data_IF_049170315107
#
_entry.id   IF_049170315107
#
_cell.length_a   1.000
_cell.length_b   1.000
_cell.length_c   1.000
_cell.angle_alpha   90.00
_cell.angle_beta   90.00
_cell.angle_gamma   90.00
#
_symmetry.space_group_name_H-M   'P 1'
#
loop_
_entity.id
_entity.type
_entity.pdbx_description
1 polymer ?
#
# COMPACT_ATOMS: atom_id res chain seq x y z
N UNK A 1 -6.12 -10.57 17.42
CA UNK A 1 -7.63 -10.36 16.63
C UNK A 1 -8.38 -9.22 17.14
N UNK A 2 -7.97 -8.70 18.69
CA UNK A 2 -8.45 -7.37 19.00
C UNK A 2 -8.49 -5.85 18.21
N UNK A 3 -7.07 -5.95 17.54
CA UNK A 3 -7.27 -4.90 16.11
C UNK A 3 -7.99 -4.73 15.36
N UNK A 4 -8.46 -6.05 14.60
CA UNK A 4 -9.28 -6.24 13.74
C UNK A 4 -10.44 -6.21 14.05
N UNK A 5 -11.15 -6.26 15.42
CA UNK A 5 -12.76 -5.47 15.99
C UNK A 5 -12.25 -3.65 16.03
N UNK A 6 -11.23 -3.25 16.68
CA UNK A 6 -10.78 -2.17 16.88
C UNK A 6 -11.18 -1.70 15.55
N UNK A 7 -10.24 -2.02 13.99
CA UNK A 7 -10.84 -1.68 12.81
C UNK A 7 -12.34 -1.48 12.47
N UNK A 8 -13.11 -2.76 12.78
CA UNK A 8 -14.24 -3.19 12.46
C UNK A 8 -15.32 -1.62 12.86
N UNK A 9 -14.96 -1.60 14.19
CA UNK A 9 -15.74 -0.15 14.76
C UNK A 9 -15.39 1.41 14.04
N UNK A 10 -13.77 1.27 13.27
CA UNK A 10 -14.12 2.47 12.67
C UNK A 10 -14.30 2.31 11.47
N UNK A 11 -14.55 1.21 11.04
CA UNK A 11 -15.23 0.81 9.02
C UNK A 11 -16.58 0.95 9.46
N UNK A 12 -17.53 0.30 10.13
CA UNK A 12 -18.65 0.05 10.01
C UNK A 12 -19.26 0.41 11.40
N UNK A 13 -19.15 2.08 11.87
CA UNK A 13 -19.74 2.47 12.97
C UNK A 13 -21.04 2.10 13.25
N UNK A 14 -22.33 1.71 12.14
CA UNK A 14 -23.31 0.98 12.47
C UNK A 14 -23.51 0.15 12.75
N UNK A 15 -22.61 -0.93 12.87
CA UNK A 15 -22.66 -2.11 13.15
C UNK A 15 -23.42 -1.86 14.87
N UNK A 16 -24.21 -2.96 15.06
CA UNK A 16 -24.61 -3.49 16.63
C UNK A 16 -23.46 -3.39 18.11
N UNK A 17 -22.57 -3.75 17.77
CA UNK A 17 -21.39 -3.78 18.57
C UNK A 17 -21.18 -2.13 18.65
N UNK A 18 -20.93 -1.40 17.28
CA UNK A 18 -20.31 -0.26 17.26
C UNK A 18 -21.18 0.69 17.96
N UNK A 19 -22.63 0.16 18.01
CA UNK A 19 -23.56 1.36 18.26
C UNK A 19 -23.35 1.09 20.04
N UNK A 20 -23.69 0.47 20.28
CA UNK A 20 -23.77 -0.57 21.92
C UNK A 20 -22.31 0.17 22.32
N UNK A 21 -21.17 0.18 21.92
CA UNK A 21 -20.20 0.82 22.59
C UNK A 21 -19.98 2.31 22.69
N UNK A 22 -20.76 2.72 21.63
CA UNK A 22 -20.74 4.63 21.68
C UNK A 22 -21.56 4.60 22.17
N UNK A 23 -22.64 4.02 22.76
CA UNK A 23 -24.00 4.70 23.70
C UNK A 23 -23.59 4.78 24.76
N UNK A 24 -22.49 3.55 25.86
CA UNK A 24 -21.81 3.30 26.50
C UNK A 24 -20.81 4.08 26.93
N UNK A 25 -19.61 4.52 25.80
CA UNK A 25 -18.40 5.63 26.59
C UNK A 25 -18.37 6.28 25.45
N UNK A 26 -19.20 6.65 24.29
CA UNK A 26 -18.85 7.95 23.51
C UNK A 26 -20.17 8.15 23.20
N UNK A 27 -20.82 9.15 23.93
CA UNK A 27 -22.10 9.72 23.01
C UNK A 27 -22.11 10.30 22.05
N UNK A 28 -21.11 11.52 21.80
CA UNK A 28 -21.01 11.73 20.15
C UNK A 28 -19.27 11.29 19.65
N UNK A 29 -19.12 11.59 18.33
CA UNK A 29 -17.67 11.75 17.98
C UNK A 29 -17.57 9.88 17.38
N UNK A 30 -16.38 9.63 17.39
CA UNK A 30 -16.52 7.71 16.70
C UNK A 30 -14.86 7.29 17.51
N UNK A 31 -15.16 6.34 17.37
CA UNK A 31 -13.85 5.36 18.33
C UNK A 31 -12.49 5.66 18.36
N UNK A 32 -11.72 6.50 17.08
CA UNK A 32 -11.09 6.86 17.30
C UNK A 32 -10.65 8.22 17.87
N UNK A 33 -11.74 9.10 18.15
CA UNK A 33 -11.53 10.06 19.41
C UNK A 33 -12.37 9.61 20.51
N UNK A 34 -12.82 8.68 21.05
CA UNK A 34 -13.03 8.12 21.93
C UNK A 34 -12.47 8.29 23.26
N UNK A 35 -12.83 8.51 24.22
CA UNK A 35 -11.71 9.05 25.61
C UNK A 35 -12.39 7.37 26.38
N UNK A 36 -11.13 7.11 27.46
CA UNK A 36 -11.35 6.12 28.58
C UNK A 36 -12.31 6.31 29.52
N UNK A 37 -13.00 7.63 29.72
CA UNK A 37 -13.95 7.74 30.82
C UNK A 37 -13.63 7.41 32.27
N UNK A 38 -14.39 7.19 33.03
CA UNK A 38 -14.71 7.20 34.37
C UNK A 38 -14.52 5.67 34.84
N UNK A 39 -15.36 5.12 34.27
CA UNK A 39 -15.81 3.76 34.72
C UNK A 39 -15.38 2.48 33.24
N UNK A 40 -14.36 2.64 32.81
CA UNK A 40 -14.17 1.74 31.68
C UNK A 40 -14.38 0.47 31.61
N UNK A 41 -14.43 -0.75 30.84
CA UNK A 41 -14.78 -2.13 31.33
C UNK A 41 -13.67 -2.54 30.60
N UNK A 42 -13.55 -3.70 30.67
CA UNK A 42 -11.51 -4.12 30.86
C UNK A 42 -11.70 -4.46 29.08
N UNK A 43 -12.73 -4.79 28.41
CA UNK A 43 -13.03 -4.54 26.95
C UNK A 43 -12.86 -3.51 26.12
N UNK A 44 -13.18 -1.87 26.78
CA UNK A 44 -13.03 -0.99 26.40
C UNK A 44 -11.70 -0.21 26.62
N UNK A 45 -10.56 -0.89 27.83
CA UNK A 45 -9.62 -0.33 28.10
C UNK A 45 -8.65 -1.32 27.43
N UNK A 46 -9.21 -2.41 26.87
CA UNK A 46 -8.16 -3.20 26.01
C UNK A 46 -7.80 -2.57 23.84
N UNK A 47 -9.49 -2.07 23.61
CA UNK A 47 -9.78 -1.38 22.33
C UNK A 47 -8.89 -0.26 22.40
N UNK A 48 -8.81 0.26 23.29
CA UNK A 48 -8.38 1.69 23.74
C UNK A 48 -6.97 1.71 23.61
N UNK A 49 -6.30 0.51 24.33
CA UNK A 49 -4.61 -0.01 23.89
C UNK A 49 -4.41 -0.43 22.83
N UNK A 50 -5.50 -0.57 21.88
CA UNK A 50 -4.87 -1.17 20.72
C UNK A 50 -5.42 -0.36 19.28
N UNK A 51 -5.56 0.47 19.64
CA UNK A 51 -6.54 2.14 19.26
C UNK A 51 -5.49 2.62 18.08
N UNK A 52 -4.20 2.65 18.48
CA UNK A 52 -3.00 3.25 17.96
C UNK A 52 -2.66 2.25 16.75
N UNK A 53 -2.68 1.47 16.52
CA UNK A 53 -2.43 -0.09 15.59
C UNK A 53 -3.40 0.29 14.31
N UNK A 54 -4.41 0.10 13.85
CA UNK A 54 -5.50 0.88 12.73
C UNK A 54 -5.24 2.57 13.01
N UNK A 55 -4.98 3.29 13.72
CA UNK A 55 -4.85 4.58 13.45
C UNK A 55 -3.59 4.94 12.20
N UNK A 56 -2.33 4.37 12.60
CA UNK A 56 -1.36 4.16 12.16
C UNK A 56 -1.21 3.92 10.28
N UNK A 57 -2.23 3.34 9.93
CA UNK A 57 -2.42 3.03 8.43
C UNK A 57 -3.38 3.35 7.76
N UNK A 58 -4.19 4.38 8.84
CA UNK A 58 -5.25 4.62 8.35
C UNK A 58 -5.26 5.27 7.22
N UNK A 59 -5.51 5.51 6.25
CA UNK A 59 -5.48 6.77 5.41
C UNK A 59 -7.47 6.66 4.64
N UNK A 60 -7.76 7.61 3.92
CA UNK A 60 -8.44 7.46 3.13
C UNK A 60 -8.55 7.64 1.58
N UNK A 61 -9.34 6.72 0.83
CA UNK A 61 -9.31 6.63 -0.37
C UNK A 61 -10.17 7.62 -1.25
N UNK A 62 -10.03 8.59 -1.99
CA UNK A 62 -11.07 9.60 -2.18
C UNK A 62 -11.69 8.72 -3.55
N UNK A 63 -12.94 9.12 -3.25
CA UNK A 63 -14.17 8.54 -4.32
C UNK A 63 -14.87 10.26 -4.73
N UNK A 64 -15.67 10.23 -3.89
CA UNK A 64 -16.58 11.48 -4.20
C UNK A 64 -16.09 12.89 -3.41
N UNK A 65 -15.19 11.98 -2.23
CA UNK A 65 -14.86 13.45 -1.53
C UNK A 65 -15.94 14.07 -0.30
N UNK A 66 -16.67 13.42 -0.54
CA UNK A 66 -17.60 14.16 0.33
C UNK A 66 -17.63 13.78 1.85
N UNK A 67 -17.13 12.85 1.95
CA UNK A 67 -16.70 12.36 3.57
C UNK A 67 -14.67 12.72 4.22
N UNK A 68 -13.96 13.76 3.38
CA UNK A 68 -13.21 13.70 3.49
C UNK A 68 -12.87 15.06 4.20
N UNK A 69 -12.71 15.15 4.93
CA UNK A 69 -12.28 16.74 5.27
C UNK A 69 -10.08 17.04 4.47
N UNK A 70 -10.20 18.33 4.12
CA UNK A 70 -9.08 18.53 3.36
C UNK A 70 -7.91 18.57 4.21
N UNK A 71 -7.92 19.53 5.41
CA UNK A 71 -6.88 19.42 6.53
C UNK A 71 -6.21 18.21 7.59
N UNK A 72 -8.04 17.91 8.19
CA UNK A 72 -7.83 17.48 9.70
C UNK A 72 -7.57 15.97 8.83
N UNK A 73 -8.11 14.98 7.82
CA UNK A 73 -8.19 14.06 7.17
C UNK A 73 -6.92 12.85 6.68
N UNK A 74 -6.51 11.96 7.38
CA UNK A 74 -5.42 11.08 6.54
C UNK A 74 -5.89 10.78 4.68
N UNK A 75 -5.39 11.32 4.12
CA UNK A 75 -5.46 11.08 2.27
C UNK A 75 -4.96 11.08 1.58
N UNK A 76 -3.08 11.65 2.20
CA UNK A 76 -2.27 12.10 0.81
C UNK A 76 -1.39 11.50 1.11
N UNK A 77 -1.20 9.87 0.12
CA UNK A 77 -0.19 8.46 0.70
C UNK A 77 0.59 8.64 0.74
N UNK A 78 1.97 9.50 0.11
CA UNK A 78 2.95 9.63 0.10
C UNK A 78 3.53 10.82 1.15
N UNK A 79 2.45 11.58 2.04
CA UNK A 79 3.14 12.46 3.39
C UNK A 79 3.28 11.75 4.62
N UNK A 80 4.18 12.76 4.99
CA UNK A 80 4.07 12.33 6.61
C UNK A 80 2.65 11.92 7.39
N UNK A 81 2.54 11.00 7.68
CA UNK A 81 1.23 10.35 8.56
C UNK A 81 -0.07 10.78 7.71
N UNK A 82 0.46 10.91 6.29
CA UNK A 82 -0.92 10.87 4.86
C UNK A 82 -1.45 12.55 5.37
N UNK A 83 -1.42 13.20 6.16
CA UNK A 83 -1.90 14.57 5.99
C UNK A 83 -1.22 15.39 4.78
N UNK A 84 -1.87 16.56 4.70
CA UNK A 84 -2.19 17.30 4.09
C UNK A 84 -0.50 18.32 4.92
N UNK A 85 0.37 18.98 4.46
CA UNK A 85 1.36 19.80 5.41
C UNK A 85 1.21 21.14 5.12
N UNK A 86 0.53 21.68 3.82
CA UNK A 86 0.23 23.00 3.59
C UNK A 86 -0.69 23.73 4.33
N UNK A 87 -0.05 24.73 5.13
CA UNK A 87 -0.50 25.80 5.94
C UNK A 87 -1.32 26.47 5.23
N UNK A 88 -2.48 26.53 4.96
CA UNK A 88 -3.56 27.30 4.65
C UNK A 88 -4.76 27.90 5.38
N UNK A 89 -5.62 28.90 5.02
CA UNK A 89 -6.54 29.26 5.87
C UNK A 89 -7.95 29.09 5.06
N UNK A 90 -7.68 28.97 3.56
CA UNK A 90 -8.72 28.68 2.38
C UNK A 90 -8.18 27.43 1.68
N UNK A 91 -9.66 26.51 1.40
CA UNK A 91 -10.63 26.36 1.95
C UNK A 91 -10.57 26.46 3.27
N UNK A 92 -11.95 26.90 4.53
CA UNK A 92 -12.12 26.84 5.31
C UNK A 92 -11.35 24.90 5.98
N UNK A 93 -11.16 24.81 7.43
CA UNK A 93 -10.92 23.77 8.27
C UNK A 93 -11.61 22.51 8.04
N UNK A 94 -12.91 22.81 7.92
CA UNK A 94 -13.90 21.70 7.77
C UNK A 94 -14.56 21.00 6.16
N UNK A 95 -13.54 21.96 5.46
CA UNK A 95 -14.28 21.72 4.06
C UNK A 95 -13.78 20.61 3.41
N UNK A 96 -14.83 19.80 2.69
CA UNK A 96 -14.63 18.89 2.41
C UNK A 96 -13.34 18.24 0.61
N UNK A 97 -13.36 17.33 0.51
CA UNK A 97 -12.08 17.35 -0.50
C UNK A 97 -12.86 17.09 -1.45
N UNK A 98 -14.14 17.28 -1.82
CA UNK A 98 -15.53 17.28 -2.73
C UNK A 98 -14.75 19.27 -3.31
N UNK A 99 -14.82 19.99 -2.52
CA UNK A 99 -14.70 21.64 -2.80
C UNK A 99 -13.50 21.32 -4.27
N UNK A 100 -12.72 20.44 -3.81
CA UNK A 100 -11.23 20.35 -4.82
C UNK A 100 -11.99 19.76 -6.37
N UNK A 101 -12.97 19.30 -5.76
CA UNK A 101 -13.44 18.29 -7.34
C UNK A 101 -14.25 18.90 -8.13
N UNK A 102 -14.31 18.94 -9.70
CA UNK A 102 -15.47 18.99 -10.36
C UNK A 102 -16.31 18.29 -10.62
N UNK A 103 -17.91 18.26 -9.59
CA UNK A 103 -18.47 17.23 -10.09
C UNK A 103 -19.34 16.81 -11.17
N UNK A 104 -19.15 17.49 -12.37
CA UNK A 104 -19.63 17.81 -13.65
C UNK A 104 -18.78 16.52 -14.38
N UNK A 105 -17.71 16.59 -14.26
CA UNK A 105 -16.34 15.90 -15.17
C UNK A 105 -15.86 14.46 -14.43
N UNK A 106 -16.10 15.13 -12.75
CA UNK A 106 -15.87 13.94 -12.03
C UNK A 106 -13.62 14.30 -12.15
N UNK A 107 -13.45 15.43 -12.27
CA UNK A 107 -11.84 15.81 -11.92
C UNK A 107 -11.34 16.47 -10.84
N UNK A 108 -10.44 16.69 -10.94
CA UNK A 108 -9.65 17.89 -9.90
C UNK A 108 -9.63 19.36 -10.57
N UNK A 109 -9.95 20.07 -9.82
CA UNK A 109 -9.77 21.66 -10.01
C UNK A 109 -8.74 21.84 -9.94
N UNK A 110 -8.17 21.75 -11.13
CA UNK A 110 -6.37 21.72 -11.44
C UNK A 110 -5.48 22.91 -10.52
N UNK A 111 -6.17 24.02 -10.91
CA UNK A 111 -5.94 25.31 -11.28
C UNK A 111 -6.16 25.63 -9.75
N UNK A 112 -7.41 25.43 -9.09
CA UNK A 112 -7.50 25.65 -7.52
C UNK A 112 -6.31 24.94 -6.41
N UNK A 113 -6.30 23.46 -7.47
CA UNK A 113 -5.21 22.73 -6.31
C UNK A 113 -3.92 23.22 -6.26
N UNK A 114 -3.09 23.53 -7.60
CA UNK A 114 -2.00 24.59 -7.48
C UNK A 114 -2.03 25.76 -7.07
N UNK A 115 -2.94 26.33 -6.55
CA UNK A 115 -2.92 27.41 -5.94
C UNK A 115 -2.97 27.31 -4.27
N UNK A 116 -3.90 26.23 -3.59
CA UNK A 116 -4.13 26.14 -2.12
C UNK A 116 -2.48 25.44 -1.66
N UNK A 117 -2.03 24.34 -2.90
CA UNK A 117 -1.18 23.47 -1.85
C UNK A 117 0.44 23.43 -2.51
N UNK A 118 1.33 23.79 -2.05
CA UNK A 118 2.82 23.12 -2.30
C UNK A 118 2.76 22.22 -3.48
N UNK A 119 3.54 22.95 -3.85
CA UNK A 119 3.81 22.51 -5.76
C UNK A 119 3.90 20.33 -5.86
N UNK A 120 4.67 20.16 -4.65
CA UNK A 120 4.83 18.42 -4.60
C UNK A 120 3.04 17.85 -4.08
N UNK A 121 2.63 18.36 -3.19
CA UNK A 121 1.57 18.17 -2.48
C UNK A 121 0.70 18.03 -3.63
N UNK A 122 0.30 19.45 -4.32
CA UNK A 122 -0.66 19.40 -5.58
C UNK A 122 -0.44 18.45 -6.46
N UNK A 123 0.98 18.49 -7.22
CA UNK A 123 1.30 17.41 -7.83
C UNK A 123 0.52 15.50 -7.54
N UNK A 124 0.64 15.81 -5.76
CA UNK A 124 0.31 14.27 -5.89
C UNK A 124 -1.58 14.41 -5.50
N UNK A 125 -2.33 15.29 -5.13
CA UNK A 125 -3.54 15.48 -4.81
C UNK A 125 -4.33 15.01 -6.41
N UNK A 126 -3.21 15.48 -7.50
CA UNK A 126 -3.98 15.47 -8.78
C UNK A 126 -3.70 14.15 -9.53
N UNK A 127 -2.63 13.20 -8.83
CA UNK A 127 -2.48 12.05 -9.03
C UNK A 127 -3.56 10.93 -8.14
N UNK A 128 -4.38 11.44 -7.49
CA UNK A 128 -5.04 10.53 -6.99
C UNK A 128 -6.55 10.35 -7.91
N UNK A 129 -6.88 8.69 -8.15
CA UNK A 129 -8.11 8.72 -9.35
C UNK A 129 -9.30 9.37 -8.80
N UNK A 130 -10.15 10.26 -8.72
CA UNK A 130 -11.32 10.37 -8.71
C UNK A 130 -12.18 9.82 -8.93
N UNK A 131 -13.67 9.19 -8.35
CA UNK A 131 -14.38 8.52 -9.19
C UNK A 131 -15.55 9.21 -9.75
N UNK A 132 -15.53 8.47 -11.21
CA UNK A 132 -16.14 9.06 -11.84
C UNK A 132 -18.17 8.42 -11.80
N UNK A 133 -18.20 7.28 -11.63
CA UNK A 133 -19.41 6.55 -11.62
C UNK A 133 -20.32 6.48 -10.04
N UNK A 134 -19.54 7.49 -8.65
CA UNK A 134 -20.23 8.18 -7.60
C UNK A 134 -19.48 7.39 -6.84
N UNK A 135 -18.28 6.30 -6.62
CA UNK A 135 -17.80 5.58 -5.52
C UNK A 135 -18.00 6.44 -4.35
N UNK A 136 -18.62 5.78 -3.35
CA UNK A 136 -18.34 6.95 -2.15
C UNK A 136 -16.98 6.17 -1.14
N UNK A 137 -16.30 7.41 -1.04
CA UNK A 137 -15.10 7.86 0.06
C UNK A 137 -14.97 6.60 0.81
N UNK A 138 -13.50 5.75 1.24
CA UNK A 138 -13.76 4.41 1.69
C UNK A 138 -12.69 4.78 3.33
N UNK A 139 -12.32 4.67 4.11
CA UNK A 139 -11.05 4.70 4.86
C UNK A 139 -10.45 2.36 3.96
N UNK A 140 -9.07 3.24 4.45
CA UNK A 140 -8.26 1.88 3.80
C UNK A 140 -6.76 1.88 4.73
N UNK A 141 -6.37 0.54 4.61
CA UNK A 141 -5.28 0.01 5.38
C UNK A 141 -3.99 0.80 4.28
N UNK A 142 -3.39 1.34 4.63
CA UNK A 142 -2.12 1.52 3.45
C UNK A 142 -1.37 0.80 3.26
N UNK A 143 -1.26 -0.05 4.39
CA UNK A 143 -0.26 -0.91 4.37
C UNK A 143 -0.57 -2.26 3.56
N UNK A 144 -1.30 -2.16 3.09
CA UNK A 144 -2.13 -3.61 1.46
C UNK A 144 -2.71 -3.23 0.25
N UNK A 145 -2.13 -3.63 -0.03
CA UNK A 145 -2.65 -3.18 -1.69
C UNK A 145 -3.71 -2.67 -2.32
N UNK A 146 -4.47 -3.77 -1.58
CA UNK A 146 -6.30 -4.05 -1.81
C UNK A 146 -6.94 -3.23 -0.63
N UNK A 147 -6.11 -2.40 0.38
CA UNK A 147 -6.76 -1.08 1.13
C UNK A 147 -7.51 -2.29 2.71
N UNK A 148 -7.19 -4.00 2.05
CA UNK A 148 -8.02 -4.47 3.48
C UNK A 148 -7.18 -4.86 5.16
N UNK A 149 -7.72 -4.55 6.31
CA UNK A 149 -6.89 -4.88 7.07
C UNK A 149 -6.76 -6.25 7.40
N UNK A 150 -5.20 -6.55 7.56
CA UNK A 150 -5.23 -7.76 7.78
C UNK A 150 -3.95 -8.00 9.52
N UNK A 151 -4.46 -9.19 10.28
CA UNK A 151 -4.03 -9.32 11.80
C UNK A 151 -2.68 -9.62 11.81
N UNK A 152 -1.90 -10.51 10.42
CA UNK A 152 -1.10 -10.85 10.40
C UNK A 152 0.30 -9.81 9.80
N UNK A 153 -0.02 -8.91 9.19
CA UNK A 153 0.65 -7.82 8.78
C UNK A 153 1.12 -6.99 10.02
N UNK A 154 -0.04 -6.79 10.71
CA UNK A 154 -0.05 -5.97 11.78
C UNK A 154 0.88 -6.19 13.20
N UNK A 155 0.81 -7.48 13.59
CA UNK A 155 1.16 -8.07 14.33
C UNK A 155 2.49 -8.56 14.79
N UNK A 156 3.20 -8.43 13.67
CA UNK A 156 4.71 -8.82 12.72
C UNK A 156 5.29 -8.05 12.78
N UNK A 157 5.23 -7.22 11.96
CA UNK A 157 5.61 -5.55 11.74
C UNK A 157 5.81 -5.19 13.07
N UNK A 158 4.77 -5.00 14.22
CA UNK A 158 4.56 -4.09 15.10
C UNK A 158 5.46 -4.64 16.48
N UNK A 159 5.39 -5.54 16.49
CA UNK A 159 6.59 -6.79 17.78
C UNK A 159 7.81 -6.48 17.40
N UNK A 160 7.82 -6.74 15.90
CA UNK A 160 9.38 -6.39 15.39
C UNK A 160 9.90 -4.71 15.61
N UNK A 161 8.98 -4.01 15.21
CA UNK A 161 9.21 -2.22 15.54
C UNK A 161 9.31 -1.97 16.97
N UNK A 162 8.23 -2.74 18.08
CA UNK A 162 8.51 -1.99 19.28
C UNK A 162 9.39 -2.51 19.87
N UNK A 163 10.01 -3.80 19.83
CA UNK A 163 11.57 -4.02 20.35
C UNK A 163 12.39 -3.15 19.84
N UNK A 164 12.69 -3.24 18.77
CA UNK A 164 13.27 -2.01 17.92
C UNK A 164 13.31 -0.86 18.85
N UNK A 165 12.47 -0.09 19.11
CA UNK A 165 11.90 1.03 19.49
C UNK A 165 12.33 0.59 20.99
N UNK A 166 12.19 -0.04 21.61
CA UNK A 166 12.51 -0.52 23.52
C UNK A 166 14.27 -0.94 22.92
N UNK A 167 15.11 -0.89 21.94
CA UNK A 167 16.35 -1.28 22.01
C UNK A 167 16.78 0.69 21.68
N UNK A 168 16.43 1.18 21.10
CA UNK A 168 16.57 2.37 20.88
C UNK A 168 16.35 3.71 21.87
N UNK A 169 15.72 2.80 23.26
CA UNK A 169 15.33 3.86 24.27
C UNK A 169 15.85 2.82 25.23
N UNK A 170 16.57 2.17 25.42
CA UNK A 170 17.76 0.83 26.37
C UNK A 170 16.63 0.68 27.14
N UNK A 171 15.38 0.49 26.64
CA UNK A 171 14.25 -0.25 27.40
C UNK A 171 13.87 -1.76 27.57
N UNK A 172 15.49 -2.60 26.53
CA UNK A 172 15.72 -4.03 26.31
C UNK A 172 16.35 -4.19 28.30
N UNK A 173 15.69 -5.52 28.36
CA UNK A 173 16.31 -6.26 29.58
C UNK A 173 17.27 -6.82 29.91
N UNK A 174 18.60 -5.69 29.13
CA UNK A 174 19.83 -6.31 29.12
C UNK A 174 20.59 -6.42 30.49
N UNK A 175 21.77 -6.74 30.75
CA UNK A 175 21.99 -6.86 32.33
C UNK A 175 22.72 -5.36 32.78
N UNK A 176 23.01 -4.62 31.99
CA UNK A 176 23.54 -3.32 32.40
C UNK A 176 22.12 -2.24 32.12
N UNK A 177 21.24 -2.81 31.71
CA UNK A 177 19.92 -1.80 31.96
C UNK A 177 19.09 -2.20 33.34
N UNK A 178 19.05 -3.73 33.76
CA UNK A 178 18.40 -4.36 35.03
C UNK A 178 19.17 -3.86 35.73
N UNK A 179 20.79 -3.32 35.66
CA UNK A 179 21.71 -3.13 36.68
C UNK A 179 21.25 -1.61 37.25
N UNK A 180 20.98 -0.63 36.04
CA UNK A 180 21.26 0.95 36.35
C UNK A 180 19.64 1.01 37.09
N UNK A 181 18.40 -0.48 36.77
CA UNK A 181 17.52 -0.19 37.53
C UNK A 181 17.25 -1.00 38.97
N UNK A 182 18.46 -1.20 39.18
CA UNK A 182 18.56 -2.48 40.05
C UNK A 182 17.79 -3.60 40.69
N UNK A 183 17.78 -3.97 39.44
CA UNK A 183 16.87 -5.66 39.61
C UNK A 183 18.19 -6.73 39.56
N UNK A 184 19.62 -6.42 39.26
CA UNK A 184 20.69 -7.51 39.51
C UNK A 184 21.81 -7.00 39.77
N UNK A 185 22.74 -7.05 40.52
CA UNK A 185 23.96 -6.76 41.31
C UNK A 185 24.89 -6.61 40.49
N UNK A 186 25.22 -7.14 39.02
CA UNK A 186 26.15 -7.64 37.97
C UNK A 186 25.85 -7.13 36.61
N UNK A 187 26.36 -6.00 35.85
CA UNK A 187 26.20 -5.59 34.55
C UNK A 187 26.81 -6.33 33.76
N UNK A 188 27.38 -7.10 33.92
CA UNK A 188 28.23 -7.96 33.08
C UNK A 188 27.30 -9.17 32.05
N UNK A 189 27.99 -9.38 30.88
CA UNK A 189 27.28 -10.14 29.88
C UNK A 189 27.16 -11.42 30.26
N UNK A 190 26.30 -12.45 30.07
CA UNK A 190 25.93 -13.59 30.81
C UNK A 190 26.07 -14.80 30.03
N UNK A 191 26.32 -14.06 28.95
CA UNK A 191 27.41 -15.10 27.87
C UNK A 191 28.58 -15.72 28.02
N UNK A 192 29.41 -14.03 27.60
CA UNK A 192 30.79 -14.00 27.81
C UNK A 192 31.55 -14.00 28.92
N UNK A 193 31.13 -13.03 30.48
CA UNK A 193 31.24 -12.00 31.64
C UNK A 193 32.43 -11.89 31.13
N UNK A 194 32.82 -11.19 30.03
CA UNK A 194 34.01 -10.02 29.77
C UNK A 194 33.91 -8.64 29.62
N UNK A 195 32.65 -8.66 29.56
CA UNK A 195 32.23 -6.87 29.22
C UNK A 195 30.27 -6.75 29.61
N UNK A 196 30.40 -5.35 29.73
CA UNK A 196 28.87 -4.93 30.26
C UNK A 196 28.03 -5.28 29.06
N UNK A 197 26.70 -5.81 29.38
CA UNK A 197 25.82 -6.03 28.08
C UNK A 197 25.04 -4.93 27.90
N UNK A 198 25.55 -4.56 27.31
CA UNK A 198 24.71 -2.81 26.39
C UNK A 198 24.52 -3.64 25.25
N UNK A 199 22.53 -2.79 25.21
CA UNK A 199 21.85 -2.89 24.13
C UNK A 199 22.53 -2.99 22.31
N UNK A 200 23.45 -1.77 22.28
CA UNK A 200 24.48 -1.61 21.17
C UNK A 200 25.19 -3.03 20.92
N UNK A 201 26.00 -3.25 21.85
CA UNK A 201 26.85 -4.56 21.83
C UNK A 201 25.64 -5.99 21.35
N UNK A 202 25.06 -6.10 22.18
CA UNK A 202 23.97 -7.58 22.23
C UNK A 202 23.56 -7.47 20.77
N UNK A 203 23.14 -6.28 19.90
CA UNK A 203 22.34 -5.97 18.75
C UNK A 203 23.60 -6.17 17.63
N UNK A 204 24.21 -5.87 17.87
CA UNK A 204 25.83 -5.23 16.46
C UNK A 204 26.78 -5.50 17.07
N UNK A 205 27.66 -4.99 17.87
CA UNK A 205 29.06 -5.22 18.08
C UNK A 205 29.68 -6.66 18.63
N UNK A 206 29.22 -7.03 19.25
CA UNK A 206 29.47 -8.10 19.77
C UNK A 206 29.17 -9.26 18.67
N UNK A 207 30.42 -10.00 19.00
CA UNK A 207 30.82 -11.39 17.84
C UNK A 207 29.42 -12.28 17.35
N UNK A 208 29.15 -12.37 18.67
CA UNK A 208 28.05 -12.99 17.82
C UNK A 208 27.00 -12.83 16.86
N UNK A 209 26.74 -11.53 17.32
CA UNK A 209 26.07 -10.81 16.79
C UNK A 209 26.34 -10.27 15.02
N UNK A 210 27.88 -10.16 15.06
CA UNK A 210 28.92 -9.92 14.09
C UNK A 210 28.48 -10.83 13.00
N UNK A 211 28.75 -12.45 13.30
CA UNK A 211 28.30 -13.39 12.79
C UNK A 211 26.99 -13.50 11.73
N UNK A 212 26.04 -12.87 12.69
CA UNK A 212 25.17 -13.01 11.57
C UNK A 212 25.01 -11.75 10.43
N UNK A 213 25.44 -10.59 10.91
CA UNK A 213 25.38 -9.15 10.31
C UNK A 213 26.97 -9.36 9.02
N UNK A 214 27.37 -10.80 9.24
CA UNK A 214 28.46 -11.27 8.31
C UNK A 214 27.60 -11.33 6.79
N UNK A 215 26.73 -12.33 7.10
CA UNK A 215 25.32 -12.89 5.75
C UNK A 215 24.92 -11.61 5.18
N UNK A 216 24.75 -10.54 5.98
CA UNK A 216 24.36 -8.81 4.75
C UNK A 216 24.86 -8.74 4.41
N UNK A 217 24.41 -7.06 3.36
CA UNK A 217 25.02 -6.36 2.33
C UNK A 217 26.30 -5.85 2.49
N UNK A 218 27.17 -6.02 1.71
CA UNK A 218 28.50 -5.66 2.30
C UNK A 218 28.67 -4.10 2.73
N UNK A 219 27.71 -3.17 2.66
CA UNK A 219 27.53 -2.09 3.02
C UNK A 219 26.71 -2.21 4.73
N UNK A 220 26.00 -2.88 4.97
CA UNK A 220 25.71 -3.04 6.42
C UNK A 220 27.19 -3.37 7.09
N UNK A 221 27.81 -4.95 6.52
CA UNK A 221 28.84 -5.39 7.23
C UNK A 221 29.75 -4.16 7.72
N UNK A 222 30.09 -2.87 6.55
CA UNK A 222 31.41 -2.02 6.31
C UNK A 222 30.60 -1.15 7.17
N UNK A 223 29.65 -0.68 7.99
CA UNK A 223 28.56 0.29 8.71
C UNK A 223 29.84 0.21 10.13
N UNK A 224 31.01 1.50 10.30
CA UNK A 224 31.52 1.15 11.36
C UNK A 224 30.51 2.41 12.42
N UNK A 225 30.87 2.30 13.35
CA UNK A 225 30.39 2.82 14.90
C UNK A 225 31.29 2.73 15.27
N UNK A 226 32.36 4.03 15.51
CA UNK A 226 33.11 4.57 16.80
C UNK A 226 32.20 5.29 17.84
N UNK A 227 32.11 4.67 19.28
CA UNK A 227 31.28 4.81 20.39
C UNK A 227 30.23 5.44 20.07
N UNK A 228 28.81 5.12 19.47
CA UNK A 228 27.44 5.93 19.63
C UNK A 228 27.20 4.92 20.25
N UNK A 229 25.94 4.85 20.99
CA UNK A 229 24.43 4.30 21.51
C UNK A 229 23.47 3.65 20.18
N UNK A 230 22.92 2.52 20.70
CA UNK A 230 22.11 2.25 19.80
C UNK A 230 20.69 3.36 18.98
N UNK A 231 20.63 3.97 19.65
CA UNK A 231 19.69 4.82 19.09
C UNK A 231 20.57 5.65 18.02
N UNK A 232 21.43 6.21 18.23
CA UNK A 232 22.59 6.76 17.27
C UNK A 232 22.74 5.56 16.11
N UNK A 233 23.33 5.26 16.56
CA UNK A 233 23.46 3.99 15.30
C UNK A 233 22.14 3.94 14.40
N UNK A 234 20.69 3.37 15.09
CA UNK A 234 19.85 3.16 14.00
C UNK A 234 19.50 4.26 13.07
N UNK A 235 19.17 5.46 13.66
CA UNK A 235 19.30 6.87 13.16
C UNK A 235 20.70 7.62 11.99
N UNK A 236 21.41 6.73 12.56
CA UNK A 236 22.66 7.10 10.49
C UNK A 236 22.12 5.66 9.76
N UNK A 237 21.90 4.51 10.36
CA UNK A 237 21.30 3.28 9.47
C UNK A 237 19.83 4.27 8.33
N UNK A 238 19.35 4.65 9.43
CA UNK A 238 17.95 5.26 8.39
C UNK A 238 18.36 6.18 7.85
N UNK A 239 19.00 7.21 7.66
CA UNK A 239 19.34 7.93 7.08
C UNK A 239 20.41 7.52 5.85
N UNK A 240 20.85 6.41 5.60
CA UNK A 240 22.05 5.71 4.73
C UNK A 240 21.31 4.53 3.75
N UNK A 241 20.29 4.06 3.90
CA UNK A 241 19.74 2.91 3.75
C UNK A 241 18.35 2.84 3.08
N UNK A 242 18.17 2.07 2.01
CA UNK A 242 16.67 2.04 1.60
C UNK A 242 15.97 1.18 1.90
N UNK A 243 14.89 1.19 2.17
CA UNK A 243 13.50 0.57 2.85
C UNK A 243 13.44 -0.98 3.48
N UNK A 244 14.33 -1.40 2.16
CA UNK A 244 14.01 -3.17 1.71
C UNK A 244 15.27 -3.48 2.93
N UNK A 245 15.87 -2.42 2.92
CA UNK A 245 17.57 -2.72 3.87
C UNK A 245 16.97 -2.45 4.90
N UNK A 246 16.24 -1.10 5.41
CA UNK A 246 15.96 -1.18 6.68
C UNK A 246 15.33 -2.42 7.44
N UNK A 247 14.01 -3.01 6.49
CA UNK A 247 13.37 -3.76 7.01
C UNK A 247 14.11 -5.06 7.47
N UNK A 248 15.24 -5.47 6.38
CA UNK A 248 15.97 -6.46 7.00
C UNK A 248 16.61 -6.43 8.21
N UNK A 249 17.18 -4.80 8.52
CA UNK A 249 17.75 -4.51 9.83
C UNK A 249 16.52 -4.95 10.88
N UNK A 250 15.74 -4.64 10.74
CA UNK A 250 14.77 -4.23 11.59
C UNK A 250 14.17 -5.99 12.28
N UNK A 251 14.36 -6.32 11.25
CA UNK A 251 13.85 -8.23 11.44
C UNK A 251 15.04 -9.06 12.30
N UNK A 252 16.88 -8.18 11.33
CA UNK A 252 17.51 -9.48 11.97
C UNK A 252 17.64 -8.90 13.58
N UNK A 253 17.54 -7.22 13.88
CA UNK A 253 17.82 -6.86 15.27
C UNK A 253 16.75 -7.91 15.90
N UNK A 254 14.91 -8.06 15.43
CA UNK A 254 14.54 -8.52 16.32
C UNK A 254 15.12 -10.14 16.56
N UNK A 255 15.75 -11.01 15.36
CA UNK A 255 15.61 -12.15 15.81
C UNK A 255 17.51 -12.55 16.53
N UNK A 256 18.31 -11.69 16.74
CA UNK A 256 19.19 -11.32 17.46
C UNK A 256 19.02 -11.42 18.73
N UNK A 257 17.93 -11.03 19.52
CA UNK A 257 17.57 -10.35 20.92
C UNK A 257 16.78 -12.06 20.91
N UNK A 258 15.85 -12.15 20.39
CA UNK A 258 15.36 -13.45 20.68
C UNK A 258 16.14 -14.68 20.65
N UNK A 259 17.13 -14.89 20.34
CA UNK A 259 18.46 -15.64 20.06
C UNK A 259 19.50 -15.51 21.72
N UNK A 260 19.13 -14.01 21.90
CA UNK A 260 20.18 -13.78 22.76
C UNK A 260 19.17 -13.99 24.50
N UNK A 261 17.88 -14.28 24.30
CA UNK A 261 16.99 -14.71 25.23
C UNK A 261 16.80 -16.20 25.21
N UNK A 262 16.55 -17.15 24.27
CA UNK A 262 16.66 -18.54 24.30
C UNK A 262 18.17 -19.10 24.68
N UNK A 263 18.74 -18.59 24.21
CA UNK A 263 20.38 -18.75 24.52
C UNK A 263 20.33 -18.91 26.16
N UNK A 264 19.80 -17.58 26.98
CA UNK A 264 20.00 -17.08 28.44
C UNK A 264 18.65 -17.80 29.16
N UNK A 265 17.44 -18.27 29.05
CA UNK A 265 16.22 -18.92 29.35
C UNK A 265 16.07 -20.29 29.32
N UNK A 266 16.34 -20.11 27.79
CA UNK A 266 16.47 -22.06 27.49
C UNK A 266 16.91 -22.83 27.22
N UNK A 267 18.82 -22.38 27.37
CA UNK A 267 19.76 -22.95 26.80
C UNK A 267 19.96 -23.32 25.49
N UNK A 268 19.04 -22.63 24.62
CA UNK A 268 19.13 -23.04 23.00
C UNK A 268 20.37 -22.10 22.21
N UNK A 269 20.83 -22.84 21.20
CA UNK A 269 21.67 -21.99 20.73
C UNK A 269 21.23 -21.70 19.10
N UNK A 270 21.24 -20.75 18.00
CA UNK A 270 20.41 -20.85 16.70
C UNK A 270 21.94 -20.34 16.33
N UNK A 271 22.39 -21.53 15.20
CA UNK A 271 23.50 -20.87 14.42
C UNK A 271 23.60 -19.75 13.77
N UNK A 272 24.66 -18.50 12.97
CA UNK A 272 24.19 -17.33 13.02
C UNK A 272 23.02 -17.36 11.07
N UNK A 273 23.98 -18.82 9.93
CA UNK A 273 23.47 -18.47 9.09
C UNK A 273 22.11 -19.20 9.45
N UNK A 274 21.53 -20.16 10.18
CA UNK A 274 19.99 -20.28 10.36
C UNK A 274 19.26 -19.30 10.66
N UNK A 275 19.67 -18.64 11.71
CA UNK A 275 19.23 -17.57 12.13
C UNK A 275 18.75 -16.49 10.87
N UNK A 276 20.07 -15.94 10.42
CA UNK A 276 19.85 -15.26 8.80
C UNK A 276 18.71 -15.68 8.14
N UNK A 277 18.95 -16.80 7.54
CA UNK A 277 18.24 -17.18 6.74
C UNK A 277 16.38 -17.24 7.06
N UNK A 278 16.21 -17.63 8.42
CA UNK A 278 14.93 -17.19 9.02
C UNK A 278 14.50 -15.75 8.86
N UNK A 279 15.16 -15.04 9.36
CA UNK A 279 15.32 -13.36 8.81
C UNK A 279 14.91 -13.28 7.61
N UNK A 280 15.26 -13.81 6.27
CA UNK A 280 15.63 -13.74 5.55
C UNK A 280 13.54 -14.45 5.25
N UNK A 281 13.58 -15.30 5.21
CA UNK A 281 12.66 -16.29 5.16
C UNK A 281 11.39 -15.49 6.01
N UNK A 282 11.67 -14.76 6.89
CA UNK A 282 10.60 -14.31 7.42
C UNK A 282 10.17 -12.66 6.70
N UNK A 283 11.11 -12.26 6.52
CA UNK A 283 10.88 -11.11 5.14
C UNK A 283 10.31 -11.10 3.98
N UNK A 284 10.77 -12.18 3.52
CA UNK A 284 10.07 -13.01 2.43
C UNK A 284 8.31 -13.62 2.36
N UNK A 285 8.04 -13.77 4.13
CA UNK A 285 7.01 -14.06 4.16
C UNK A 285 5.69 -12.54 4.46
N UNK A 286 6.68 -11.89 4.74
CA UNK A 286 5.99 -10.25 5.02
C UNK A 286 6.13 -10.03 3.68
N UNK A 287 6.69 -9.95 2.53
CA UNK A 287 6.77 -9.82 1.39
C UNK A 287 5.84 -10.56 0.79
N UNK A 288 5.56 -11.53 0.70
CA UNK A 288 4.71 -12.84 0.61
C UNK A 288 3.30 -12.55 0.77
N UNK A 289 2.95 -11.70 2.28
CA UNK A 289 2.04 -11.51 2.98
C UNK A 289 1.20 -10.19 1.93
N UNK A 290 2.26 -9.91 1.30
CA UNK A 290 1.88 -8.39 0.99
C UNK A 290 1.02 -8.86 -1.01
N UNK A 291 2.16 -9.92 -1.22
CA UNK A 291 1.30 -10.67 -2.67
C UNK A 291 0.61 -11.55 -2.63
N UNK A 292 0.27 -12.42 -1.57
CA UNK A 292 -0.68 -13.56 -1.61
C UNK A 292 -2.03 -13.32 -0.53
N UNK A 293 -2.31 -12.28 -2.08
CA UNK A 293 -4.04 -12.70 -2.20
C UNK A 293 -4.36 -12.87 -3.90
N UNK A 294 -3.43 -13.97 -4.51
CA UNK A 294 -3.69 -14.78 -5.55
C UNK A 294 -4.56 -15.72 -4.57
N UNK A 295 -6.21 -15.74 -5.18
CA UNK A 295 -6.71 -16.56 -4.63
C UNK A 295 -6.24 -17.88 -5.53
N UNK A 296 -6.12 -19.06 -4.87
CA UNK A 296 -5.70 -19.73 -6.05
C UNK A 296 -7.26 -20.48 -5.78
N UNK A 297 -7.96 -19.73 -7.26
CA UNK A 297 -9.26 -20.58 -7.89
C UNK A 297 -8.80 -21.53 -8.46
N UNK A 298 -8.52 -22.91 -8.43
CA UNK A 298 -8.46 -23.73 -9.50
C UNK A 298 -9.76 -23.85 -10.51
N UNK A 299 -9.20 -22.98 -11.70
CA UNK A 299 -10.57 -23.22 -12.95
C UNK A 299 -10.20 -23.53 -14.10
N UNK A 300 -10.94 -24.79 -14.55
CA UNK A 300 -10.42 -25.55 -15.59
C UNK A 300 -10.09 -24.92 -16.44
N UNK A 301 -8.71 -25.09 -17.24
CA UNK A 301 -8.30 -24.23 -18.68
C UNK A 301 -9.47 -24.19 -19.17
N UNK A 302 -10.15 -23.55 -19.71
CA UNK A 302 -11.06 -23.05 -21.53
C UNK A 302 -9.44 -22.71 -22.13
N UNK A 303 -9.15 -22.95 -22.90
CA UNK A 303 -8.17 -22.39 -23.79
C UNK A 303 -9.61 -22.16 -25.27
N UNK A 304 -9.48 -21.06 -25.13
CA UNK A 304 -10.23 -20.22 -25.94
C UNK A 304 -9.62 -19.33 -26.91
N UNK A 305 -9.58 -19.71 -28.07
CA UNK A 305 -9.27 -19.45 -29.39
C UNK A 305 -9.10 -18.10 -29.54
N UNK A 306 -7.82 -17.28 -28.97
CA UNK A 306 -7.75 -15.70 -28.98
C UNK A 306 -7.78 -14.89 -30.07
N UNK A 307 -8.17 -15.57 -31.51
CA UNK A 307 -7.78 -14.76 -32.64
C UNK A 307 -9.11 -14.68 -33.49
N UNK A 308 -10.21 -14.48 -32.65
CA UNK A 308 -11.39 -14.09 -33.41
C UNK A 308 -11.64 -13.15 -33.96
N UNK A 309 -11.97 -12.50 -35.27
CA UNK A 309 -12.32 -11.00 -35.70
C UNK A 309 -14.09 -10.83 -34.99
N UNK A 310 -13.97 -9.57 -34.54
CA UNK A 310 -15.31 -9.57 -33.81
C UNK A 310 -16.65 -9.71 -35.07
N UNK A 311 -17.80 -10.03 -34.54
CA UNK A 311 -19.07 -9.92 -35.51
C UNK A 311 -18.94 -8.57 -36.49
N UNK A 312 -20.11 -8.43 -37.41
CA UNK A 312 -20.24 -7.05 -38.23
C UNK A 312 -20.78 -6.16 -37.15
N UNK A 313 -20.29 -5.06 -36.88
CA UNK A 313 -21.33 -4.43 -35.81
C UNK A 313 -20.62 -4.08 -34.93
N UNK A 314 -19.65 -4.96 -34.45
CA UNK A 314 -19.10 -5.08 -32.81
C UNK A 314 -17.85 -4.79 -33.46
N UNK A 315 -17.42 -3.76 -31.93
CA UNK A 315 -16.00 -3.04 -32.44
C UNK A 315 -15.33 -4.25 -31.16
N UNK A 316 -14.30 -4.28 -31.59
CA UNK A 316 -13.44 -5.09 -30.51
C UNK A 316 -12.53 -4.14 -30.10
N UNK A 317 -11.70 -3.97 -28.58
CA UNK A 317 -11.10 -3.03 -28.00
C UNK A 317 -10.05 -3.89 -26.97
N UNK A 318 -8.65 -3.63 -27.26
CA UNK A 318 -7.68 -4.15 -26.36
C UNK A 318 -7.08 -2.54 -25.64
N UNK A 319 -6.61 -2.99 -24.46
CA UNK A 319 -5.48 -1.97 -23.89
C UNK A 319 -4.47 -2.44 -23.23
N UNK A 320 -3.51 -1.73 -22.58
CA UNK A 320 -2.81 -1.82 -21.49
C UNK A 320 -2.14 -0.76 -21.38
N UNK A 321 -1.61 -0.98 -20.28
CA UNK A 321 -0.59 -0.08 -19.89
C UNK A 321 0.96 -0.38 -19.33
N UNK A 322 1.81 0.86 -19.72
CA UNK A 322 3.33 0.80 -19.32
C UNK A 322 3.58 1.80 -18.09
N UNK A 323 4.64 1.39 -17.57
CA UNK A 323 4.83 2.57 -16.44
C UNK A 323 6.51 2.25 -16.81
N UNK A 324 7.26 3.33 -16.46
CA UNK A 324 8.71 3.86 -16.46
C UNK A 324 8.87 4.16 -14.51
N UNK A 325 9.19 3.22 -13.67
CA UNK A 325 9.61 3.52 -12.11
C UNK A 325 10.67 4.96 -11.96
N UNK A 326 11.14 5.14 -12.82
CA UNK A 326 12.90 5.90 -12.95
C UNK A 326 12.41 6.87 -13.25
N UNK A 327 11.35 7.24 -14.45
CA UNK A 327 10.98 9.20 -14.58
C UNK A 327 9.39 9.10 -13.80
N UNK A 328 9.05 8.15 -13.30
CA UNK A 328 7.86 8.84 -12.79
C UNK A 328 6.89 8.99 -13.59
N UNK A 329 6.78 7.59 -14.96
CA UNK A 329 6.08 8.05 -15.98
C UNK A 329 4.47 7.12 -16.13
N UNK A 330 3.66 7.64 -16.61
CA UNK A 330 2.60 6.30 -16.87
C UNK A 330 2.27 6.56 -18.54
N UNK A 331 1.96 5.38 -19.15
CA UNK A 331 1.85 5.49 -20.78
C UNK A 331 0.55 4.61 -20.51
N UNK A 332 -0.64 5.08 -20.67
CA UNK A 332 -1.98 4.01 -20.96
C UNK A 332 -1.83 4.09 -22.79
N UNK A 333 -2.93 3.00 -22.97
CA UNK A 333 -3.24 2.70 -24.51
C UNK A 333 -4.77 2.26 -24.62
N UNK A 334 -5.42 2.52 -25.66
CA UNK A 334 -6.43 1.48 -25.75
C UNK A 334 -6.39 1.53 -27.43
N UNK A 335 -6.47 0.67 -28.13
CA UNK A 335 -7.00 0.14 -29.84
C UNK A 335 -8.21 -0.27 -29.55
N UNK A 336 -8.92 0.13 -30.77
CA UNK A 336 -10.04 -0.26 -31.22
C UNK A 336 -9.73 -0.53 -33.11
N UNK A 337 -10.60 -1.98 -32.96
CA UNK A 337 -10.77 -2.41 -34.08
C UNK A 337 -12.18 -2.77 -34.77
N UNK A 338 -12.39 -2.96 -36.03
CA UNK A 338 -13.37 -3.89 -36.47
C UNK A 338 -13.27 -5.14 -37.40
N UNK A 339 -14.51 -5.37 -37.52
CA UNK A 339 -14.78 -7.06 -37.95
C UNK A 339 -13.98 -7.28 -39.30
N UNK A 340 -13.26 -6.76 -39.76
CA UNK A 340 -11.99 -6.93 -40.65
C UNK A 340 -10.33 -6.91 -39.69
N UNK A 341 -10.70 -6.48 -38.69
CA UNK A 341 -9.31 -6.08 -38.30
C UNK A 341 -8.51 -4.82 -38.47
N UNK A 342 -9.11 -4.14 -39.09
CA UNK A 342 -8.61 -2.55 -39.15
C UNK A 342 -9.05 -2.04 -37.94
N UNK A 343 -7.49 -0.98 -37.86
CA UNK A 343 -7.66 -0.13 -36.26
C UNK A 343 -8.53 0.93 -36.97
N UNK A 344 -9.82 1.05 -35.93
CA UNK A 344 -10.52 2.33 -36.13
C UNK A 344 -10.18 3.39 -35.71
N UNK A 345 -9.44 2.96 -34.07
CA UNK A 345 -9.15 4.14 -33.37
C UNK A 345 -7.92 3.58 -32.44
N UNK A 346 -7.07 4.60 -31.98
CA UNK A 346 -6.06 4.75 -30.99
C UNK A 346 -5.93 5.40 -29.88
N UNK A 347 -6.21 5.34 -28.74
CA UNK A 347 -5.71 6.50 -27.66
C UNK A 347 -4.48 6.02 -27.05
N UNK A 348 -3.96 7.08 -27.06
CA UNK A 348 -2.13 7.33 -25.79
C UNK A 348 -2.25 8.26 -25.29
N UNK A 349 -2.15 7.84 -24.04
CA UNK A 349 -1.98 9.24 -22.84
C UNK A 349 -0.70 8.72 -21.93
N UNK A 350 0.08 10.07 -22.03
CA UNK A 350 0.60 10.01 -20.67
C UNK A 350 0.62 10.68 -19.88
N UNK A 351 1.02 10.30 -18.62
CA UNK A 351 0.91 11.60 -17.22
C UNK A 351 2.18 10.61 -16.55
N UNK A 352 2.37 11.72 -15.45
CA UNK A 352 3.75 11.63 -14.60
C UNK A 352 2.73 11.11 -13.18
N UNK A 353 3.03 10.06 -13.76
CA UNK A 353 2.41 9.37 -12.52
C UNK A 353 3.63 7.97 -12.47
N UNK A 354 3.88 7.93 -10.72
CA UNK A 354 4.32 6.74 -10.33
C UNK A 354 3.14 5.81 -9.58
N UNK A 355 3.04 5.02 -10.66
CA UNK A 355 1.80 3.68 -10.84
C UNK A 355 2.80 2.74 -10.25
N UNK A 356 2.23 1.64 -9.79
CA UNK A 356 1.89 -0.08 -9.79
C UNK A 356 1.48 -0.44 -10.78
N UNK A 357 1.97 -1.76 -11.44
CA UNK A 357 1.43 -1.93 -13.20
C UNK A 357 0.04 -2.37 -12.91
N UNK A 358 -0.34 -2.33 -11.73
CA UNK A 358 -2.18 -3.30 -11.39
C UNK A 358 -2.92 -2.06 -11.45
N UNK A 359 -2.47 -0.63 -10.95
CA UNK A 359 -3.09 0.26 -11.20
C UNK A 359 -2.99 1.16 -12.68
N UNK A 360 -1.96 1.30 -13.16
CA UNK A 360 -1.62 1.28 -14.45
C UNK A 360 -3.11 0.58 -15.60
N UNK A 361 -2.87 -0.70 -15.30
CA UNK A 361 -4.29 -1.18 -15.84
C UNK A 361 -5.43 -1.08 -15.34
N UNK A 362 -5.97 -0.85 -14.77
CA UNK A 362 -6.83 -0.31 -13.96
C UNK A 362 -7.44 1.28 -14.51
N UNK A 363 -6.58 1.93 -14.72
CA UNK A 363 -6.45 3.32 -15.70
C UNK A 363 -6.81 2.74 -17.16
N UNK A 364 -6.34 2.20 -17.85
CA UNK A 364 -6.54 1.83 -18.92
C UNK A 364 -7.78 1.14 -19.34
N UNK A 365 -8.12 0.14 -18.86
CA UNK A 365 -9.20 -0.28 -18.85
C UNK A 365 -10.29 0.34 -18.58
N UNK A 366 -10.09 1.54 -17.70
CA UNK A 366 -11.14 2.05 -17.62
C UNK A 366 -11.04 3.66 -18.57
N UNK A 367 -10.11 3.79 -19.10
CA UNK A 367 -10.15 4.53 -20.57
C UNK A 367 -10.55 4.03 -21.33
N UNK A 368 -10.70 2.51 -21.92
CA UNK A 368 -11.08 1.69 -22.86
C UNK A 368 -12.97 1.61 -22.65
N UNK A 369 -13.63 2.24 -21.61
CA UNK A 369 -14.93 2.02 -21.79
C UNK A 369 -15.13 3.65 -21.63
N UNK A 370 -14.65 4.62 -21.64
CA UNK A 370 -14.50 6.18 -22.06
C UNK A 370 -15.12 6.23 -23.68
N UNK A 371 -14.82 5.47 -24.56
CA UNK A 371 -15.08 5.37 -25.60
C UNK A 371 -16.52 5.36 -25.94
N UNK A 372 -17.49 4.95 -25.30
CA UNK A 372 -18.60 5.41 -25.52
C UNK A 372 -19.32 4.17 -26.56
N UNK A 373 -18.68 3.38 -27.16
CA UNK A 373 -18.99 2.21 -28.18
C UNK A 373 -20.19 1.17 -27.41
N UNK A 374 -21.57 1.52 -28.36
CA UNK A 374 -22.45 0.50 -27.71
C UNK A 374 -22.62 -1.07 -27.47
N UNK A 375 -21.82 -1.75 -28.56
CA UNK A 375 -21.53 -3.54 -28.76
C UNK A 375 -20.12 -3.59 -28.87
N UNK A 376 -19.71 -3.99 -27.48
CA UNK A 376 -17.69 -4.55 -27.44
C UNK A 376 -17.67 -5.38 -27.33
N UNK A 377 -16.59 -6.24 -27.78
CA UNK A 377 -15.39 -6.88 -27.18
C UNK A 377 -14.16 -6.37 -26.58
N UNK A 378 -14.10 -6.70 -25.22
CA UNK A 378 -12.75 -6.50 -24.41
C UNK A 378 -11.79 -7.41 -24.10
N UNK A 379 -10.69 -6.99 -24.69
CA UNK A 379 -9.41 -7.99 -24.43
C UNK A 379 -8.22 -7.26 -23.54
N UNK A 380 -7.80 -8.08 -22.64
CA UNK A 380 -6.54 -7.32 -21.83
C UNK A 380 -5.54 -8.42 -20.67
N UNK A 381 -4.53 -8.46 -20.82
CA UNK A 381 -3.68 -9.31 -20.74
C UNK A 381 -3.43 -9.05 -18.87
N UNK A 382 -4.14 -8.42 -18.06
CA UNK A 382 -4.24 -7.84 -16.75
C UNK A 382 -5.17 -9.12 -16.35
N UNK A 383 -5.00 -10.40 -16.05
CA UNK A 383 -5.70 -11.17 -15.50
C UNK A 383 -6.87 -10.77 -14.55
N UNK A 384 -6.34 -10.05 -13.33
CA UNK A 384 -6.99 -8.98 -12.15
C UNK A 384 -7.65 -8.24 -12.30
N UNK A 385 -7.82 -7.75 -13.27
CA UNK A 385 -8.37 -5.95 -14.08
C UNK A 385 -9.49 -7.33 -14.38
N UNK A 386 -9.31 -8.06 -15.46
CA UNK A 386 -10.38 -8.47 -16.36
C UNK A 386 -11.41 -9.09 -15.59
N UNK A 387 -11.12 -9.80 -14.66
CA UNK A 387 -11.75 -10.61 -13.28
C UNK A 387 -12.65 -9.75 -12.75
N UNK A 388 -11.71 -8.89 -11.92
CA UNK A 388 -12.73 -7.71 -11.13
C UNK A 388 -13.44 -7.07 -11.89
N UNK A 389 -13.05 -6.91 -13.53
CA UNK A 389 -14.26 -6.07 -13.87
C UNK A 389 -15.23 -7.06 -14.55
N UNK A 390 -15.03 -8.73 -14.32
CA UNK A 390 -16.18 -9.52 -14.90
C UNK A 390 -17.25 -10.08 -13.68
N UNK A 391 -16.96 -10.29 -12.51
CA UNK A 391 -17.28 -10.31 -10.98
C UNK A 391 -17.23 -9.30 -10.10
N UNK A 392 -16.58 -8.26 -10.17
CA UNK A 392 -17.20 -7.02 -9.49
C UNK A 392 -15.21 -7.25 -8.42
N UNK A 393 -14.55 -5.80 -8.45
CA UNK A 393 -13.45 -5.81 -7.42
C UNK A 393 -13.80 -5.87 -6.08
N UNK A 394 -12.87 -6.56 -5.03
CA UNK A 394 -13.46 -7.05 -4.26
C UNK A 394 -12.17 -6.02 -3.03
N UNK A 395 -11.43 -5.37 -3.70
CA UNK A 395 -10.65 -4.45 -3.00
C UNK A 395 -11.14 -3.39 -2.70
N UNK A 396 -10.51 -2.55 -1.27
CA UNK A 396 -10.79 -1.33 -1.27
C UNK A 396 -10.04 -0.47 -2.20
N UNK A 397 -8.82 -0.38 -2.37
CA UNK A 397 -7.60 0.56 -3.25
C UNK A 397 -8.56 1.43 -4.11
N UNK A 398 -7.67 1.96 -4.88
CA UNK A 398 -7.77 2.94 -5.86
C UNK A 398 -8.36 2.18 -7.35
N UNK A 399 -7.38 0.87 -7.59
CA UNK A 399 -7.54 -0.14 -8.78
C UNK A 399 -8.78 -1.10 -8.30
N UNK A 400 -9.19 -1.26 -7.41
CA UNK A 400 -10.61 -1.91 -7.27
C UNK A 400 -12.09 -1.00 -7.73
N UNK A 401 -11.70 0.47 -7.39
CA UNK A 401 -12.12 1.63 -7.57
C UNK A 401 -12.62 2.11 -8.96
N UNK A 402 -11.54 1.71 -9.89
CA UNK A 402 -11.68 2.17 -11.12
C UNK A 402 -11.66 1.01 -11.76
N UNK A 403 -11.96 -0.39 -11.23
CA UNK A 403 -12.18 -1.57 -12.01
C UNK A 403 -13.97 -1.40 -12.03
N UNK A 404 -14.34 -1.00 -10.85
CA UNK A 404 -16.00 -1.03 -10.64
C UNK A 404 -16.33 0.16 -11.44
N UNK A 405 -15.63 1.17 -11.54
CA UNK A 405 -15.94 2.51 -12.72
C UNK A 405 -16.17 2.16 -13.62
N UNK A 406 -14.68 1.26 -14.25
CA UNK A 406 -15.15 0.56 -15.47
C UNK A 406 -16.25 -0.59 -15.82
N UNK A 407 -16.76 -0.85 -14.78
CA UNK A 407 -17.75 -1.78 -14.72
C UNK A 407 -19.24 -1.59 -14.42
N UNK A 408 -18.88 -0.34 -13.93
CA UNK A 408 -20.45 0.38 -13.92
C UNK A 408 -21.18 0.94 -15.23
N UNK A 409 -19.69 1.65 -16.13
CA UNK A 409 -19.84 2.28 -17.61
C UNK A 409 -20.10 0.50 -18.66
N UNK A 410 -19.75 -0.08 -17.87
CA UNK A 410 -20.66 -1.28 -19.41
C UNK A 410 -21.47 -1.68 -18.79
N UNK A 411 -22.20 -1.99 -17.71
CA UNK A 411 -23.86 -1.84 -17.35
C UNK A 411 -24.53 -1.17 -17.97
N UNK A 412 -23.91 0.11 -18.88
CA UNK A 412 -24.98 0.93 -19.49
C UNK A 412 -24.72 0.68 -20.74
N UNK A 413 -24.28 -0.30 -21.34
CA UNK A 413 -24.40 -0.29 -22.79
C UNK A 413 -25.05 -1.52 -22.97
N UNK A 414 -25.51 -2.05 -24.40
CA UNK A 414 -26.47 -2.46 -25.00
C UNK A 414 -25.58 -3.88 -25.05
N UNK A 415 -24.56 -4.48 -24.97
CA UNK A 415 -23.85 -5.70 -25.25
C UNK A 415 -22.30 -6.02 -25.15
N UNK A 416 -21.77 -5.86 -24.37
CA UNK A 416 -20.20 -6.47 -24.00
C UNK A 416 -20.03 -8.09 -23.30
N UNK A 417 -18.75 -8.08 -24.13
CA UNK A 417 -17.90 -9.05 -23.27
C UNK A 417 -16.44 -9.15 -23.47
N UNK A 418 -16.44 -9.65 -22.56
CA UNK A 418 -14.87 -9.08 -21.48
C UNK A 418 -14.16 -10.72 -21.99
N UNK A 419 -12.47 -10.81 -22.39
CA UNK A 419 -11.55 -12.21 -21.95
C UNK A 419 -10.28 -11.38 -21.36
N UNK A 420 -9.42 -12.48 -21.14
CA UNK A 420 -7.92 -12.29 -20.76
C UNK A 420 -7.44 -12.89 -21.58
N UNK A 421 -6.70 -12.01 -22.32
CA UNK A 421 -5.75 -12.69 -23.66
C UNK A 421 -4.73 -12.65 -22.87
N UNK A 422 -3.36 -13.79 -23.60
CA UNK A 422 -1.91 -13.68 -23.11
C UNK A 422 -1.40 -12.56 -23.61
N UNK A 423 -0.41 -11.73 -23.59
CA UNK A 423 0.41 -10.81 -23.33
C UNK A 423 0.93 -10.58 -24.82
N UNK A 424 0.97 -11.98 -25.64
CA UNK A 424 1.43 -12.17 -27.30
C UNK A 424 0.64 -11.87 -28.46
N UNK A 425 -1.07 -12.03 -27.70
CA UNK A 425 -1.82 -11.69 -28.41
C UNK A 425 -2.40 -10.59 -28.34
N UNK A 426 -1.77 -9.37 -27.16
CA UNK A 426 -2.16 -7.77 -26.92
C UNK A 426 -0.94 -7.16 -27.36
N UNK A 427 -0.05 -7.60 -28.64
CA UNK A 427 1.06 -7.13 -29.36
C UNK A 427 1.08 -5.82 -29.22
N UNK A 428 0.07 -5.43 -30.03
CA UNK A 428 -0.04 -3.94 -30.59
C UNK A 428 -0.39 -3.25 -29.88
N UNK A 429 -1.36 -3.40 -28.42
CA UNK A 429 -1.58 -1.93 -27.42
C UNK A 429 -0.16 -2.58 -26.57
N UNK A 430 0.50 -3.44 -26.38
CA UNK A 430 1.75 -3.66 -25.93
C UNK A 430 3.12 -2.45 -26.42
N UNK A 431 2.97 -2.35 -27.62
CA UNK A 431 3.97 -1.87 -28.20
C UNK A 431 3.40 -0.14 -28.19
N UNK A 432 2.48 -0.19 -28.78
CA UNK A 432 2.18 1.47 -28.39
C UNK A 432 1.49 2.25 -27.07
N UNK A 433 1.83 0.89 -25.98
CA UNK A 433 1.71 1.56 -24.26
C UNK A 433 3.08 1.86 -24.12
N UNK A 434 3.91 1.30 -24.74
CA UNK A 434 5.64 1.80 -24.35
C UNK A 434 5.70 3.18 -25.29
N UNK A 435 5.74 2.83 -26.59
CA UNK A 435 5.38 4.47 -27.19
C UNK A 435 4.38 5.35 -26.61
N UNK A 436 3.76 5.24 -25.55
CA UNK A 436 2.87 6.58 -25.05
C UNK A 436 3.66 7.09 -24.19
N UNK A 437 4.91 6.12 -23.59
CA UNK A 437 5.98 6.93 -22.53
C UNK A 437 6.85 8.18 -23.03
N UNK A 438 6.93 8.14 -24.56
CA UNK A 438 7.80 8.88 -25.66
C UNK A 438 7.09 10.58 -25.79
N UNK A 439 5.39 10.15 -25.79
CA UNK A 439 4.55 11.38 -26.58
C UNK A 439 4.26 12.73 -25.39
N UNK A 440 4.19 13.82 -26.10
CA UNK A 440 4.42 14.70 -25.84
C UNK A 440 3.04 15.19 -24.42
N UNK A 441 2.35 15.05 -25.52
CA UNK A 441 0.40 15.28 -25.38
C UNK A 441 -0.56 13.70 -25.01
N UNK A 442 -1.43 13.97 -25.02
CA UNK A 442 -2.41 12.72 -25.25
C UNK A 442 -2.87 12.93 -26.91
N UNK A 443 -2.69 11.51 -27.64
CA UNK A 443 -3.03 11.24 -28.98
C UNK A 443 -4.18 10.94 -29.24
N UNK A 444 -4.80 11.34 -30.15
CA UNK A 444 -6.21 10.49 -30.33
C UNK A 444 -6.32 9.77 -32.34
N UNK A 445 -5.93 8.85 -32.70
CA UNK A 445 -5.73 8.54 -33.83
C UNK A 445 -6.41 7.94 -34.42
N UNK A 446 -7.71 8.53 -35.41
CA UNK A 446 -8.51 8.00 -35.46
C UNK A 446 -8.47 7.20 -36.96
N UNK A 447 -8.87 6.13 -37.24
CA UNK A 447 -8.31 5.42 -38.90
C UNK A 447 -7.22 5.47 -39.61
N UNK A 448 -6.14 5.81 -38.63
CA UNK A 448 -4.85 5.72 -39.11
C UNK A 448 -4.21 4.94 -37.77
N UNK A 449 -2.78 4.33 -38.32
CA UNK A 449 -2.23 3.38 -37.19
C UNK A 449 -1.24 3.85 -37.08
N UNK A 450 -0.75 4.29 -35.46
CA UNK A 450 0.37 5.27 -36.13
C UNK A 450 1.47 4.04 -36.00
N UNK A 451 2.76 5.20 -36.88
CA UNK A 451 3.99 4.32 -37.34
C UNK A 451 4.73 4.30 -36.34
#
# INVERSE_FOLDING_TARGET
>A
MLAKQAWRLVQIPSSLVAQVLASKYYNSGNFLNAQLGSNPSYLWRSLLLVRPIPMKGLCWRVGNGKDIKIWSNRWLPLTPNFQVQTRSSTPPEDAPVLALIDESICKWKDHLVGQIFHQEEAEMILRIPVSQCGSGDKQIWSFTRNGHFIVKSVYHMQVEIEELRKACHEGLPTKLNLYRKKVVDNPMCPICDLSKETTERVLWSYVAARDVWFYSSKRLQKAKIENQNFKELMFNLFDTFEEKELLQIVVVVWKLWKRRNAMIFENIFSPPLVLFNQAIQRLSEIHASFQSQQIRISIPTSSSSCCMRPPQGIVKINWDASVDKHLYLAGFVVVVRDSEGHVLATMRIKQNLLLDPHLAESYASKFAMELGYQQIILEGDALNVVEGIKIGAQGWDSSSMLILDARSLLNQLQQWTIAHIHKSFNSVAHVLGRSALSIANSVFDIEEVPQ
#
